data_IF_024172548416
#
_entry.id   IF_024172548416
#
_cell.length_a   1.000
_cell.length_b   1.000
_cell.length_c   1.000
_cell.angle_alpha   90.00
_cell.angle_beta   90.00
_cell.angle_gamma   90.00
#
_symmetry.space_group_name_H-M   'P 1'
#
loop_
_entity.id
_entity.type
_entity.pdbx_description
1 polymer ?
#
# COMPACT_ATOMS: atom_id res chain seq x y z
N UNK A 1 8.65 -27.73 -62.75
CA UNK A 1 9.12 -26.93 -61.99
C UNK A 1 7.63 -26.83 -61.09
N UNK A 2 7.85 -27.53 -59.71
CA UNK A 2 6.79 -27.40 -58.56
C UNK A 2 7.31 -26.47 -57.73
N UNK A 3 6.48 -25.55 -57.65
CA UNK A 3 6.78 -23.93 -56.75
C UNK A 3 6.38 -24.28 -55.36
N UNK A 4 7.18 -24.51 -54.19
CA UNK A 4 6.98 -24.90 -52.79
C UNK A 4 6.29 -23.53 -52.12
N UNK A 5 5.52 -23.21 -52.08
CA UNK A 5 4.91 -21.95 -50.88
C UNK A 5 5.01 -22.26 -49.57
N UNK A 6 6.64 -22.05 -48.93
CA UNK A 6 6.17 -21.96 -47.41
C UNK A 6 4.98 -21.10 -47.30
N UNK A 7 4.38 -21.25 -46.13
CA UNK A 7 3.47 -20.38 -45.33
C UNK A 7 4.36 -20.33 -43.74
N UNK A 8 4.82 -18.58 -43.83
CA UNK A 8 4.99 -18.94 -42.74
C UNK A 8 4.01 -18.21 -41.74
N UNK A 9 4.25 -19.43 -40.60
CA UNK A 9 2.90 -18.83 -40.03
C UNK A 9 3.32 -18.15 -38.92
N UNK A 10 3.26 -17.05 -38.83
CA UNK A 10 3.97 -15.89 -37.43
C UNK A 10 3.02 -16.42 -36.27
N UNK A 11 3.47 -17.04 -35.45
CA UNK A 11 3.11 -17.43 -33.91
C UNK A 11 3.43 -15.93 -33.19
N UNK A 12 2.25 -15.41 -32.94
CA UNK A 12 2.43 -14.11 -31.96
C UNK A 12 2.02 -14.51 -30.75
N UNK A 13 3.02 -15.20 -29.84
CA UNK A 13 2.75 -15.24 -28.96
C UNK A 13 2.36 -13.89 -27.86
N UNK A 14 0.74 -13.80 -27.97
CA UNK A 14 0.11 -12.75 -26.94
C UNK A 14 0.51 -13.46 -25.62
N UNK A 15 1.35 -13.47 -24.72
CA UNK A 15 1.77 -13.33 -23.57
C UNK A 15 0.43 -13.39 -22.48
N UNK A 16 -0.66 -14.15 -22.89
CA UNK A 16 -2.04 -13.60 -21.95
C UNK A 16 -1.62 -13.56 -20.77
N UNK A 17 -0.32 -13.33 -19.78
CA UNK A 17 -0.18 -12.90 -18.42
C UNK A 17 -0.05 -11.47 -18.16
N UNK A 18 0.14 -10.47 -19.50
CA UNK A 18 -0.01 -8.73 -19.53
C UNK A 18 -1.59 -8.46 -19.02
N UNK A 19 -2.49 -9.75 -19.95
CA UNK A 19 -3.69 -9.05 -19.58
C UNK A 19 -4.28 -9.35 -18.51
N UNK A 20 -4.01 -10.52 -17.27
CA UNK A 20 -4.72 -10.65 -16.53
C UNK A 20 -4.22 -9.68 -15.07
N UNK A 21 -3.22 -9.45 -15.04
CA UNK A 21 -1.96 -7.80 -14.04
C UNK A 21 -3.03 -6.64 -14.68
N UNK A 22 -3.35 -6.76 -15.87
CA UNK A 22 -3.95 -5.35 -16.29
C UNK A 22 -5.52 -5.31 -15.81
N UNK A 23 -5.94 -6.39 -16.00
CA UNK A 23 -6.97 -6.61 -15.60
C UNK A 23 -7.25 -6.40 -13.76
N UNK A 24 -6.61 -6.79 -13.28
CA UNK A 24 -6.27 -6.88 -11.66
C UNK A 24 -6.27 -5.31 -11.51
N UNK A 25 -5.11 -3.98 -11.70
CA UNK A 25 -4.94 -2.98 -11.54
C UNK A 25 -6.00 -2.49 -12.18
N UNK A 26 -7.42 -2.30 -12.89
CA UNK A 26 -8.10 -1.93 -13.33
C UNK A 26 -9.09 -2.02 -12.65
N UNK A 27 -9.36 -2.88 -12.29
CA UNK A 27 -10.65 -3.73 -10.71
C UNK A 27 -10.10 -3.37 -9.90
N UNK A 28 -8.61 -3.16 -9.60
CA UNK A 28 -8.30 -2.11 -8.17
C UNK A 28 -8.61 -1.11 -7.91
N UNK A 29 -8.51 -0.28 -9.41
CA UNK A 29 -8.42 1.01 -9.01
C UNK A 29 -10.35 1.53 -9.38
N UNK A 30 -11.37 0.58 -10.10
CA UNK A 30 -12.47 0.88 -9.71
C UNK A 30 -13.33 0.53 -8.46
N UNK A 31 -12.22 -0.26 -8.17
CA UNK A 31 -12.73 -0.77 -6.62
C UNK A 31 -12.47 0.13 -5.59
N UNK A 32 -11.17 0.99 -5.80
CA UNK A 32 -10.88 2.02 -4.82
C UNK A 32 -11.55 3.78 -5.05
N UNK A 33 -11.55 3.50 -6.32
CA UNK A 33 -13.13 4.63 -6.63
C UNK A 33 -14.22 4.89 -6.40
N UNK A 34 -14.75 3.57 -5.62
CA UNK A 34 -16.24 3.29 -5.71
C UNK A 34 -15.83 3.30 -4.14
N UNK A 35 -15.23 2.82 -2.92
CA UNK A 35 -15.76 2.46 -1.67
C UNK A 35 -14.40 3.22 -0.77
N UNK A 36 -13.41 4.05 -1.19
CA UNK A 36 -12.57 5.27 -0.62
C UNK A 36 -13.21 6.30 -1.12
N UNK A 37 -13.17 7.01 0.41
CA UNK A 37 -13.02 8.70 -0.17
C UNK A 37 -12.70 9.44 1.32
N UNK A 38 -11.95 10.21 0.96
CA UNK A 38 -10.90 10.90 2.04
C UNK A 38 -10.60 10.01 3.11
N UNK A 39 -10.24 8.90 2.59
CA UNK A 39 -9.29 8.17 3.48
C UNK A 39 -9.88 6.89 3.96
N UNK A 40 -11.06 7.36 3.76
CA UNK A 40 -11.92 6.25 4.79
C UNK A 40 -12.85 5.19 3.67
N UNK A 41 -12.77 4.04 4.53
CA UNK A 41 -13.38 3.00 3.59
C UNK A 41 -14.90 2.70 4.00
N UNK A 42 -15.86 2.33 2.68
CA UNK A 42 -17.34 2.48 3.15
C UNK A 42 -17.19 0.52 3.66
N UNK A 43 -17.19 0.28 4.76
CA UNK A 43 -17.07 -0.88 5.31
C UNK A 43 -18.38 -1.36 5.65
N UNK A 44 -19.70 -0.79 6.44
CA UNK A 44 -20.80 -1.54 6.25
C UNK A 44 -21.50 -1.75 4.60
N UNK A 45 -21.17 -0.48 3.86
CA UNK A 45 -21.52 -1.49 2.36
C UNK A 45 -20.88 -2.40 1.80
N UNK A 46 -19.59 -2.57 2.04
CA UNK A 46 -18.93 -3.79 1.62
C UNK A 46 -19.27 -5.24 2.17
N UNK A 47 -19.15 -5.27 3.65
CA UNK A 47 -19.79 -6.33 4.92
C UNK A 47 -21.12 -6.50 3.99
N UNK A 48 -21.87 -5.77 3.63
CA UNK A 48 -23.31 -5.88 2.72
C UNK A 48 -23.24 -6.72 1.49
N UNK A 49 -22.07 -6.52 0.78
CA UNK A 49 -22.17 -6.87 -0.41
C UNK A 49 -20.91 -6.94 -1.12
N UNK A 50 -20.02 -7.78 -0.53
CA UNK A 50 -18.13 -7.55 -0.96
C UNK A 50 -18.22 -7.93 -2.43
N UNK A 51 -19.03 -8.41 -3.37
CA UNK A 51 -18.79 -8.86 -4.56
C UNK A 51 -17.42 -8.23 -5.20
N UNK A 52 -17.71 -6.82 -5.07
CA UNK A 52 -16.18 -6.45 -5.99
C UNK A 52 -15.01 -6.51 -5.27
N UNK A 53 -15.19 -6.90 -4.18
CA UNK A 53 -13.76 -7.10 -3.31
C UNK A 53 -13.25 -8.36 -3.88
N UNK A 54 -13.97 -9.07 -3.61
CA UNK A 54 -14.20 -11.13 -4.05
C UNK A 54 -13.54 -10.97 -5.51
N UNK A 55 -14.28 -10.12 -6.45
CA UNK A 55 -13.92 -10.43 -7.82
C UNK A 55 -12.09 -9.89 -7.56
N UNK A 56 -12.24 -8.77 -7.11
CA UNK A 56 -10.65 -8.29 -7.66
C UNK A 56 -9.57 -9.05 -6.58
N UNK A 57 -9.49 -9.37 -5.60
CA UNK A 57 -8.98 -10.32 -4.79
C UNK A 57 -8.87 -11.54 -5.37
N UNK A 58 -9.83 -12.25 -6.26
CA UNK A 58 -9.71 -13.37 -7.08
C UNK A 58 -8.90 -13.35 -8.47
N UNK A 59 -8.86 -12.29 -8.99
CA UNK A 59 -7.52 -12.06 -9.93
C UNK A 59 -6.47 -12.00 -9.50
N UNK A 60 -6.17 -11.00 -7.93
CA UNK A 60 -5.00 -11.37 -7.15
C UNK A 60 -4.20 -12.74 -7.63
N UNK A 61 -5.28 -13.41 -6.58
CA UNK A 61 -4.83 -15.25 -6.25
C UNK A 61 -3.89 -15.50 -7.59
N UNK A 62 -4.25 -15.21 -8.60
CA UNK A 62 -3.57 -16.21 -10.36
C UNK A 62 -3.10 -15.54 -10.60
N UNK A 63 -2.55 -14.45 -10.19
CA UNK A 63 -1.11 -13.35 -10.78
C UNK A 63 -0.03 -13.72 -10.12
N UNK A 64 1.15 -13.88 -11.29
CA UNK A 64 2.74 -14.22 -10.70
C UNK A 64 3.18 -12.84 -11.12
N UNK A 65 3.79 -12.44 -10.30
CA UNK A 65 4.69 -11.64 -10.40
C UNK A 65 6.21 -12.06 -10.54
N UNK A 66 6.76 -11.13 -10.58
CA UNK A 66 8.38 -10.95 -10.64
C UNK A 66 8.93 -10.11 -10.64
N UNK A 67 10.56 -10.12 -9.38
CA UNK A 67 11.18 -8.68 -9.14
C UNK A 67 11.80 -8.19 -10.14
N UNK A 68 11.78 -8.89 -10.98
CA UNK A 68 13.01 -8.03 -12.31
C UNK A 68 11.70 -7.36 -12.47
N UNK A 69 10.51 -7.21 -12.59
CA UNK A 69 9.79 -5.68 -12.43
C UNK A 69 8.96 -5.45 -11.51
N UNK A 70 10.03 -4.46 -11.30
CA UNK A 70 9.90 -4.08 -10.08
C UNK A 70 9.04 -3.02 -9.27
N UNK A 71 8.57 -2.08 -10.53
CA UNK A 71 7.42 -1.27 -10.58
C UNK A 71 5.99 -2.06 -10.14
N UNK A 72 6.19 -3.62 -10.87
CA UNK A 72 4.78 -4.39 -11.25
C UNK A 72 4.31 -4.55 -9.65
N UNK A 73 6.06 -5.54 -9.27
CA UNK A 73 5.82 -6.16 -8.45
C UNK A 73 5.23 -6.14 -7.33
N UNK A 74 5.82 -4.04 -6.75
CA UNK A 74 5.47 -3.03 -5.76
C UNK A 74 4.17 -2.76 -6.19
N UNK A 75 3.54 -2.51 -6.84
CA UNK A 75 2.58 -2.01 -7.19
C UNK A 75 1.28 -3.11 -6.48
N UNK A 76 1.69 -4.49 -7.45
CA UNK A 76 0.76 -5.34 -7.11
C UNK A 76 0.52 -5.41 -5.51
N UNK A 77 1.56 -5.37 -4.77
CA UNK A 77 1.80 -6.14 -3.46
C UNK A 77 0.96 -5.10 -2.55
N UNK A 78 1.52 -3.54 -2.72
CA UNK A 78 0.39 -3.08 -2.33
C UNK A 78 -1.03 -2.93 -2.88
N UNK A 79 -0.99 -2.51 -3.67
CA UNK A 79 -2.76 -2.92 -3.81
C UNK A 79 -3.30 -4.06 -3.07
N UNK A 80 -2.67 -5.46 -2.90
CA UNK A 80 -2.79 -6.66 -2.55
C UNK A 80 -3.12 -6.17 -1.21
N UNK A 81 -1.87 -6.09 -0.19
CA UNK A 81 -1.78 -5.39 0.69
C UNK A 81 -3.40 -4.85 1.22
N UNK A 82 -3.36 -3.41 0.44
CA UNK A 82 -4.67 -2.86 1.12
C UNK A 82 -6.55 -3.49 0.79
N UNK A 83 -6.19 -4.26 -0.44
CA UNK A 83 -7.09 -4.99 -0.63
C UNK A 83 -7.59 -5.76 0.57
N UNK A 84 -6.68 -6.37 0.94
CA UNK A 84 -6.61 -7.48 2.19
C UNK A 84 -6.76 -7.41 3.40
N UNK A 85 -6.64 -5.52 3.67
CA UNK A 85 -6.73 -5.07 5.04
C UNK A 85 -8.11 -5.12 5.18
N UNK A 86 -8.96 -4.88 3.72
CA UNK A 86 -10.70 -3.56 3.63
C UNK A 86 -10.98 -5.59 4.18
N UNK A 87 -10.97 -6.84 3.26
CA UNK A 87 -11.24 -7.86 3.51
C UNK A 87 -11.05 -8.46 4.62
N UNK A 88 -10.52 -8.48 5.39
CA UNK A 88 -10.14 -8.83 7.32
C UNK A 88 -10.90 -7.71 7.93
N UNK A 89 -11.16 -6.44 7.57
CA UNK A 89 -11.87 -5.86 8.35
C UNK A 89 -13.45 -6.32 8.05
N UNK A 90 -14.18 -6.29 7.04
CA UNK A 90 -15.78 -6.78 6.91
C UNK A 90 -15.37 -8.19 7.04
N UNK A 91 -14.74 -8.71 6.84
CA UNK A 91 -14.80 -10.26 7.70
C UNK A 91 -14.99 -10.87 8.93
N UNK A 92 -14.67 -9.43 9.65
CA UNK A 92 -14.78 -9.01 11.30
C UNK A 92 -15.84 -8.57 11.50
N UNK A 93 -16.53 -7.23 10.66
CA UNK A 93 -17.50 -6.34 10.95
C UNK A 93 -18.89 -6.72 11.39
N UNK A 94 -18.84 -6.10 12.34
CA UNK A 94 -18.55 -5.00 13.19
C UNK A 94 -17.30 -4.93 13.91
N UNK A 95 -16.23 -3.86 13.82
CA UNK A 95 -15.40 -4.18 15.14
C UNK A 95 -14.53 -2.49 14.64
N UNK A 96 -14.14 -2.18 15.93
CA UNK A 96 -13.95 -1.01 16.47
C UNK A 96 -11.78 -0.71 16.21
N UNK A 97 -11.90 -1.60 15.76
CA UNK A 97 -9.57 -1.65 15.18
C UNK A 97 -9.51 -2.74 15.38
N UNK A 98 -8.61 -3.00 13.79
CA UNK A 98 -7.86 -4.18 13.61
C UNK A 98 -7.35 -5.29 14.76
N UNK A 99 -6.96 -4.63 15.55
CA UNK A 99 -6.51 -5.29 16.65
C UNK A 99 -7.58 -6.43 17.22
N UNK A 100 -8.45 -5.75 17.41
CA UNK A 100 -9.95 -6.61 18.46
C UNK A 100 -9.76 -7.72 17.46
N UNK A 101 -9.00 -7.76 16.79
CA UNK A 101 -8.59 -9.41 15.56
C UNK A 101 -7.63 -10.04 15.86
N UNK A 102 -7.35 -11.03 16.51
CA UNK A 102 -5.94 -11.46 17.32
C UNK A 102 -5.44 -12.39 16.44
N UNK A 103 -4.34 -12.02 15.69
CA UNK A 103 -3.55 -12.10 14.56
C UNK A 103 -4.02 -11.72 13.07
N UNK A 104 -4.65 -10.54 13.26
CA UNK A 104 -5.21 -9.83 11.85
C UNK A 104 -4.26 -9.84 11.50
N UNK A 105 -2.80 -9.26 11.06
CA UNK A 105 -1.73 -8.84 10.70
C UNK A 105 -0.63 -10.26 10.07
N UNK A 106 -0.56 -11.03 11.72
CA UNK A 106 0.52 -12.08 11.53
C UNK A 106 0.13 -13.45 11.22
N UNK A 107 -1.02 -13.62 11.32
CA UNK A 107 -1.94 -14.50 11.30
C UNK A 107 -3.09 -14.94 10.03
N UNK A 108 -3.36 -14.34 10.14
CA UNK A 108 -4.50 -14.85 8.56
C UNK A 108 -3.96 -14.05 7.11
N UNK A 109 -4.23 -15.49 6.78
CA UNK A 109 -3.70 -15.69 5.44
C UNK A 109 -4.73 -15.61 3.70
N UNK A 110 -4.52 -14.82 3.27
CA UNK A 110 -4.64 -14.41 1.83
C UNK A 110 -4.10 -15.09 0.88
N UNK A 111 -4.82 -15.71 -0.08
CA UNK A 111 -4.19 -16.21 -1.22
C UNK A 111 -3.87 -15.58 -2.99
N UNK A 112 -2.83 -14.97 -2.54
CA UNK A 112 -2.32 -13.82 -3.61
C UNK A 112 -1.09 -13.77 -3.99
N UNK A 113 -1.11 -13.90 -5.42
CA UNK A 113 0.47 -14.37 -6.17
C UNK A 113 0.91 -15.75 -6.08
N UNK A 114 -0.44 -16.26 -6.01
CA UNK A 114 -0.02 -18.09 -6.32
C UNK A 114 0.45 -18.49 -4.70
N UNK A 115 0.06 -18.29 -3.65
CA UNK A 115 0.55 -18.30 -2.25
C UNK A 115 -0.32 -17.82 -0.98
N UNK A 116 -0.05 -18.87 -0.13
CA UNK A 116 -0.87 -18.12 1.18
C UNK A 116 -0.16 -17.19 2.05
N UNK A 117 0.05 -16.02 1.90
CA UNK A 117 0.42 -15.08 2.58
C UNK A 117 -0.30 -14.15 3.65
N UNK A 118 0.47 -13.63 4.85
CA UNK A 118 0.11 -12.76 6.00
C UNK A 118 0.39 -11.76 5.29
N UNK A 119 -0.43 -10.75 6.24
CA UNK A 119 -0.07 -9.29 5.78
C UNK A 119 1.38 -8.58 6.16
N UNK A 120 1.32 -8.98 7.20
CA UNK A 120 3.05 -9.24 7.89
C UNK A 120 3.75 -9.64 6.69
N UNK A 121 4.05 -10.64 6.38
CA UNK A 121 5.03 -11.29 5.52
C UNK A 121 5.02 -10.39 4.20
N UNK A 122 3.48 -9.92 3.30
CA UNK A 122 3.67 -8.65 2.65
C UNK A 122 4.63 -7.58 2.73
N UNK A 123 4.01 -6.97 3.60
CA UNK A 123 4.75 -5.32 4.30
C UNK A 123 6.14 -5.99 4.41
N UNK A 124 6.87 -7.10 5.28
CA UNK A 124 8.18 -7.36 5.69
C UNK A 124 9.42 -8.06 4.87
N UNK A 125 8.37 -8.80 4.15
CA UNK A 125 9.46 -10.23 3.56
C UNK A 125 9.62 -9.79 1.84
N UNK A 126 7.96 -9.07 1.36
CA UNK A 126 7.72 -9.02 -0.52
C UNK A 126 8.36 -7.35 -0.68
N UNK A 127 8.30 -6.07 0.46
CA UNK A 127 8.50 -5.13 0.20
C UNK A 127 9.67 -4.02 0.64
N UNK A 128 9.34 -4.21 2.22
CA UNK A 128 10.93 -3.60 3.06
C UNK A 128 11.77 -4.12 3.07
N UNK A 129 11.83 -5.75 3.07
CA UNK A 129 13.37 -6.20 2.96
C UNK A 129 13.71 -6.44 1.49
N UNK A 130 12.98 -6.25 0.56
CA UNK A 130 13.47 -6.58 -1.33
C UNK A 130 13.89 -4.64 -1.75
N UNK A 131 13.38 -3.86 -1.24
CA UNK A 131 13.67 -2.50 -2.16
C UNK A 131 13.95 -1.40 -0.74
N UNK A 132 13.60 -1.52 0.31
CA UNK A 132 13.99 -0.84 1.06
C UNK A 132 13.73 0.83 1.43
N UNK A 133 12.70 0.57 0.60
CA UNK A 133 11.78 1.92 0.79
C UNK A 133 11.11 2.76 1.60
N UNK A 134 11.62 3.86 2.84
CA UNK A 134 10.51 4.43 3.75
C UNK A 134 9.44 4.74 3.20
N UNK A 135 8.68 4.80 1.73
CA UNK A 135 7.88 5.21 1.34
C UNK A 135 6.47 4.40 1.78
N UNK A 136 6.57 3.55 1.61
CA UNK A 136 5.44 2.55 1.71
C UNK A 136 5.15 2.45 2.86
N UNK A 137 5.30 2.79 3.90
CA UNK A 137 5.25 3.69 5.59
C UNK A 137 3.58 4.16 4.82
N UNK A 138 4.03 4.66 3.97
CA UNK A 138 2.66 6.42 3.44
C UNK A 138 1.92 5.72 2.74
N UNK A 139 1.64 4.17 2.23
CA UNK A 139 0.75 3.86 1.40
C UNK A 139 0.26 2.41 1.76
N UNK A 140 1.02 1.48 2.96
CA UNK A 140 0.32 0.17 3.21
C UNK A 140 -0.31 1.22 4.41
N UNK A 141 -1.88 0.37 3.92
CA UNK A 141 -2.80 1.45 5.36
C UNK A 141 -3.79 0.47 6.17
N UNK A 142 -2.94 0.48 6.77
CA UNK A 142 -3.60 -1.01 8.21
C UNK A 142 -4.98 -1.36 8.57
N UNK A 143 -5.95 0.16 7.80
CA UNK A 143 -7.35 0.11 8.24
C UNK A 143 -7.67 1.23 9.28
N UNK A 144 -6.88 1.69 10.05
CA UNK A 144 -6.59 2.43 11.06
C UNK A 144 -6.84 4.21 10.93
N UNK A 145 -7.68 4.97 11.68
CA UNK A 145 -7.63 6.23 11.43
C UNK A 145 -6.02 6.72 11.50
N UNK A 146 -5.16 6.40 12.39
CA UNK A 146 -3.73 6.53 12.39
C UNK A 146 -3.05 6.99 11.09
N UNK A 147 -2.98 5.63 10.19
CA UNK A 147 -2.45 5.50 8.89
C UNK A 147 -2.54 7.21 8.07
N UNK A 148 -1.76 6.68 7.48
CA UNK A 148 -1.66 7.44 6.14
C UNK A 148 -3.03 7.75 5.29
N UNK A 149 -3.74 8.79 4.71
CA UNK A 149 -5.10 8.25 4.06
C UNK A 149 -4.69 7.43 2.76
N UNK A 150 -5.80 6.61 2.84
CA UNK A 150 -5.97 5.48 2.07
C UNK A 150 -6.18 6.38 0.77
N UNK A 151 -5.65 6.15 -1.09
CA UNK A 151 -5.53 6.85 -1.75
C UNK A 151 -7.62 6.21 -2.36
N UNK A 152 -7.50 6.58 -3.07
CA UNK A 152 -9.35 5.81 -3.95
C UNK A 152 -8.69 5.94 -5.45
N UNK A 153 -7.51 5.14 -5.58
CA UNK A 153 -6.98 4.88 -6.94
C UNK A 153 -5.76 3.73 -6.38
N UNK A 154 -6.01 2.65 -7.47
CA UNK A 154 -4.53 1.96 -7.32
C UNK A 154 -3.15 2.20 -7.47
N UNK A 155 -2.58 2.03 -6.84
CA UNK A 155 -1.49 2.24 -7.22
C UNK A 155 -0.80 0.94 -8.62
N UNK A 156 -0.47 1.83 -9.23
CA UNK A 156 0.39 1.24 -11.23
C UNK A 156 1.08 1.61 -11.44
N UNK A 157 2.13 0.21 -12.08
CA UNK A 157 3.73 0.11 -12.28
C UNK A 157 4.25 1.27 -13.07
N UNK A 158 2.97 2.37 -14.03
CA UNK A 158 3.64 2.94 -14.67
C UNK A 158 3.55 4.56 -13.95
N UNK A 159 3.39 4.67 -12.80
CA UNK A 159 2.94 5.83 -11.75
C UNK A 159 3.50 5.73 -10.69
N UNK A 160 4.20 4.67 -10.48
CA UNK A 160 3.96 3.85 -8.91
C UNK A 160 4.86 4.94 -7.88
N UNK A 161 6.48 5.50 -8.55
CA UNK A 161 7.13 6.58 -7.94
C UNK A 161 6.49 7.53 -7.84
N UNK A 162 5.65 7.85 -8.78
CA UNK A 162 5.11 9.16 -8.44
C UNK A 162 3.78 9.10 -7.18
N UNK A 163 3.32 8.37 -7.19
CA UNK A 163 2.11 8.05 -6.05
C UNK A 163 3.08 7.53 -4.76
N UNK A 164 4.35 7.05 -4.88
CA UNK A 164 5.18 6.65 -3.82
C UNK A 164 5.23 7.84 -3.15
N UNK A 165 5.98 8.82 -4.28
CA UNK A 165 6.41 10.80 -3.68
C UNK A 165 5.33 11.74 -3.10
N UNK A 166 4.22 11.54 -3.80
CA UNK A 166 3.07 12.28 -3.57
C UNK A 166 2.11 11.77 -2.14
N UNK A 167 1.97 10.55 -1.99
CA UNK A 167 1.52 10.07 -0.55
C UNK A 167 2.77 10.32 0.53
N UNK A 168 3.72 10.53 0.25
CA UNK A 168 4.74 10.79 1.11
C UNK A 168 4.74 12.50 1.47
N UNK A 169 4.60 13.17 0.38
CA UNK A 169 4.39 14.27 0.77
C UNK A 169 2.93 14.78 1.15
N UNK A 170 2.05 14.25 1.04
CA UNK A 170 0.60 14.44 1.46
C UNK A 170 0.86 13.91 3.25
N UNK A 171 1.17 12.89 3.46
CA UNK A 171 1.24 13.15 5.15
C UNK A 171 2.51 13.50 5.47
N UNK A 172 3.79 13.94 5.69
CA UNK A 172 4.29 14.84 6.08
C UNK A 172 4.21 16.42 5.60
N UNK A 173 3.65 16.83 4.89
CA UNK A 173 2.62 18.13 4.82
C UNK A 173 1.43 18.17 5.86
N UNK A 174 1.07 16.88 5.83
CA UNK A 174 -0.60 17.09 6.65
C UNK A 174 -0.55 16.75 8.29
N UNK A 175 -1.27 16.39 8.97
CA UNK A 175 -1.86 15.71 10.05
C UNK A 175 -0.93 14.57 10.57
N UNK A 176 -0.34 13.65 10.15
CA UNK A 176 1.10 12.82 10.54
C UNK A 176 2.07 13.61 11.20
N UNK A 177 2.56 14.96 11.14
CA UNK A 177 3.28 15.67 11.99
C UNK A 177 2.85 17.15 11.99
N UNK A 178 3.12 17.67 13.31
CA UNK A 178 3.10 19.14 14.07
C UNK A 178 4.27 19.13 14.43
N UNK A 179 4.49 20.95 14.13
CA UNK A 179 5.77 21.29 14.63
C UNK A 179 5.25 22.92 15.49
N UNK A 180 6.08 22.65 16.24
CA UNK A 180 6.04 23.79 17.72
C UNK A 180 7.65 24.36 17.10
N UNK A 181 7.26 25.27 16.99
CA UNK A 181 8.62 26.25 16.39
C UNK A 181 8.74 27.43 18.03
N UNK A 182 8.08 27.27 18.68
CA UNK A 182 8.28 27.94 19.93
C UNK A 182 9.46 26.88 20.89
N UNK A 183 8.76 25.66 21.12
CA UNK A 183 9.61 24.59 22.07
C UNK A 183 10.60 23.79 21.29
N UNK A 184 10.84 24.33 19.96
CA UNK A 184 11.77 23.37 18.93
C UNK A 184 11.58 22.01 18.86
N UNK A 185 10.36 21.72 18.95
CA UNK A 185 9.87 20.54 18.39
C UNK A 185 9.15 20.05 17.43
N UNK A 186 9.39 18.74 17.14
CA UNK A 186 8.36 18.11 15.97
C UNK A 186 7.42 16.47 16.50
N UNK A 187 6.43 16.67 16.46
CA UNK A 187 5.86 15.79 17.04
C UNK A 187 5.13 15.11 15.24
N UNK A 188 5.74 13.79 15.67
CA UNK A 188 5.58 12.62 13.82
C UNK A 188 4.26 11.39 14.49
N UNK A 189 4.24 10.84 13.84
CA UNK A 189 3.28 9.59 13.89
C UNK A 189 3.99 8.65 14.59
N UNK A 190 3.78 7.89 15.45
CA UNK A 190 3.91 6.81 15.94
C UNK A 190 4.73 5.56 14.98
N UNK A 191 4.09 5.52 13.87
CA UNK A 191 5.05 4.88 12.74
C UNK A 191 6.01 5.14 12.20
N UNK A 192 6.63 6.16 12.74
CA UNK A 192 8.07 6.90 12.79
C UNK A 192 8.72 6.19 13.72
N UNK A 193 8.04 6.18 14.98
CA UNK A 193 8.98 5.63 15.56
C UNK A 193 8.88 3.69 15.51
N UNK A 194 8.39 2.91 15.38
CA UNK A 194 8.23 1.48 14.99
C UNK A 194 9.31 1.38 14.15
N UNK A 195 8.87 2.56 12.73
CA UNK A 195 9.82 1.84 11.87
C UNK A 195 11.56 2.73 11.40
N UNK A 196 12.04 3.26 12.42
CA UNK A 196 12.66 4.65 13.00
C UNK A 196 13.83 4.09 11.86
N UNK A 197 14.37 2.54 12.31
CA UNK A 197 15.53 2.72 10.90
C UNK A 197 14.93 2.96 9.29
N UNK A 198 14.46 2.54 8.94
CA UNK A 198 13.84 2.69 7.51
C UNK A 198 14.20 4.49 7.26
N UNK A 199 13.61 4.66 7.96
CA UNK A 199 13.90 6.23 8.04
C UNK A 199 15.14 6.92 8.61
N UNK A 200 15.85 6.11 8.58
CA UNK A 200 17.44 6.44 9.31
C UNK A 200 18.56 6.14 8.52
N UNK A 201 18.25 5.43 6.99
CA UNK A 201 19.18 4.60 6.17
C UNK A 201 20.28 5.39 5.32
N UNK A 202 21.72 5.05 5.32
CA UNK A 202 21.95 5.99 4.73
C UNK A 202 23.26 6.57 5.52
N UNK A 203 22.75 6.49 6.89
CA UNK A 203 23.36 7.74 7.84
C UNK A 203 22.47 8.99 7.95
N UNK A 204 21.27 9.11 7.50
CA UNK A 204 20.29 9.96 7.94
C UNK A 204 19.53 10.10 8.48
N UNK A 205 19.42 11.35 9.04
CA UNK A 205 17.87 11.56 10.38
C UNK A 205 17.03 11.60 10.38
N UNK A 206 15.72 11.14 10.69
CA UNK A 206 14.30 11.29 10.78
C UNK A 206 13.93 12.58 10.23
N UNK A 207 14.43 13.35 10.66
CA UNK A 207 14.36 14.81 10.17
C UNK A 207 14.67 15.41 8.90
N UNK A 208 15.62 14.87 8.89
CA UNK A 208 16.82 14.29 7.04
C UNK A 208 15.52 14.06 6.13
N UNK A 209 14.82 13.08 6.61
CA UNK A 209 14.22 12.37 5.75
C UNK A 209 12.35 13.16 5.85
N UNK A 210 12.19 13.69 6.68
CA UNK A 210 11.12 14.46 6.46
C UNK A 210 11.57 15.39 5.37
N UNK A 211 12.53 16.47 5.54
CA UNK A 211 12.45 17.80 4.90
C UNK A 211 12.81 17.47 3.49
N UNK A 212 13.07 16.11 2.45
CA UNK A 212 13.58 15.82 1.63
C UNK A 212 11.64 16.16 1.44
N UNK A 213 10.84 15.47 1.83
CA UNK A 213 9.41 15.87 1.33
C UNK A 213 8.75 16.97 1.34
N UNK A 214 8.79 17.91 2.71
CA UNK A 214 8.46 19.10 3.27
C UNK A 214 8.64 20.15 2.82
N UNK A 215 7.95 21.02 2.73
CA UNK A 215 7.60 22.33 1.89
C UNK A 215 8.63 23.21 2.63
N UNK A 216 8.35 23.27 4.15
CA UNK A 216 8.14 24.22 5.50
C UNK A 216 9.40 23.29 6.28
N UNK A 217 10.58 23.47 5.50
CA UNK A 217 11.83 23.12 6.40
C UNK A 217 11.98 23.02 7.62
N UNK A 218 12.31 21.76 8.61
CA UNK A 218 12.52 21.34 9.93
C UNK A 218 13.84 21.88 10.34
N UNK A 219 13.86 23.10 11.46
CA UNK A 219 15.68 22.53 11.35
C UNK A 219 15.74 21.58 12.37
N UNK A 220 17.41 21.02 12.05
CA UNK A 220 18.13 19.90 12.51
C UNK A 220 17.71 20.28 14.36
N UNK A 221 18.15 21.54 14.71
CA UNK A 221 18.40 20.60 15.88
C UNK A 221 16.81 20.64 17.20
N UNK A 222 15.57 20.84 16.03
CA UNK A 222 14.57 20.23 16.78
C UNK A 222 14.38 19.32 17.32
N UNK A 223 13.85 18.70 18.27
CA UNK A 223 13.61 17.30 19.14
C UNK A 223 12.60 16.60 18.81
N UNK A 224 12.04 15.34 18.10
CA UNK A 224 11.60 14.35 17.37
C UNK A 224 10.55 14.19 18.89
N UNK A 225 9.79 14.11 19.06
CA UNK A 225 8.35 13.46 19.99
C UNK A 225 7.35 12.56 18.89
N UNK A 226 6.92 11.36 19.64
CA UNK A 226 5.90 10.65 18.86
C UNK A 226 4.43 10.71 19.74
N UNK A 227 3.55 11.05 18.86
CA UNK A 227 2.15 11.15 19.39
C UNK A 227 1.41 9.34 19.25
N UNK A 228 0.35 9.12 20.45
CA UNK A 228 -0.39 8.20 20.39
C UNK A 228 -0.78 7.92 18.68
N UNK A 229 -0.75 6.66 18.59
CA UNK A 229 -1.42 5.92 16.88
C UNK A 229 -3.09 5.78 17.62
N UNK A 230 -3.70 6.06 16.45
CA UNK A 230 -5.35 5.86 16.48
C UNK A 230 -5.70 4.73 16.05
N UNK A 231 -5.84 3.50 16.42
CA UNK A 231 -6.24 2.51 15.90
C UNK A 231 -7.15 2.30 15.69
N UNK A 232 -8.65 3.14 15.27
CA UNK A 232 -9.54 3.49 15.53
C UNK A 232 -10.04 2.54 14.15
N UNK A 233 -10.73 1.90 13.43
CA UNK A 233 -10.94 1.74 12.03
C UNK A 233 -11.22 3.10 11.51
N UNK A 234 -11.00 3.11 9.76
CA UNK A 234 -10.99 4.34 9.38
C UNK A 234 -12.46 4.43 8.55
N UNK A 235 -13.93 4.22 9.09
CA UNK A 235 -14.94 3.77 8.05
C UNK A 235 -15.39 5.23 7.77
N UNK A 236 -16.02 5.26 6.92
CA UNK A 236 -17.09 6.61 6.52
C UNK A 236 -18.28 6.58 7.46
#
# INVERSE_FOLDING_TARGET
MKKIVVLLTLFIAFSGWSQSEADFFKKANAFFETYVNNGKVAYAKLHKDSKDLDDVLSLAKSISTSKDKADSYQAFWINSYNLSVIKGIIDNYPTNSPLDNAGFFEKTKYDLGGTKITLNDIEHKLLRAQFEDPRFHFVLVCGAIGCPPLINKAYLPETLDEQLETQTKIALNGTFLKVDNKKKRVAVSQIMEWYKEDFRMNGTTEIDFINKYRTDKIPNNFKIRYFPYNWKVNEQ
#
